data_IF_738718622032
#
_entry.id   IF_738718622032
#
_cell.length_a   1.000
_cell.length_b   1.000
_cell.length_c   1.000
_cell.angle_alpha   90.00
_cell.angle_beta   90.00
_cell.angle_gamma   90.00
#
_symmetry.space_group_name_H-M   'P 1'
#
loop_
_entity.id
_entity.type
_entity.pdbx_description
1 polymer ?
#
# COMPACT_ATOMS: atom_id res chain seq x y z
N UNK A 1 61.58 17.73 -25.27
CA UNK A 1 60.65 18.49 -25.41
C UNK A 1 60.11 17.46 -24.45
N UNK A 2 59.10 18.33 -23.73
CA UNK A 2 58.28 17.84 -22.02
C UNK A 2 56.81 17.45 -22.77
N UNK A 3 56.14 16.38 -22.45
CA UNK A 3 55.08 16.03 -22.38
C UNK A 3 53.70 16.21 -21.27
N UNK A 4 53.18 17.37 -21.25
CA UNK A 4 52.12 17.43 -20.42
C UNK A 4 50.80 16.93 -20.51
N UNK A 5 50.72 16.24 -19.30
CA UNK A 5 49.12 15.75 -19.05
C UNK A 5 48.34 16.05 -18.28
N UNK A 6 47.16 16.28 -19.28
CA UNK A 6 46.14 16.86 -18.56
C UNK A 6 44.98 15.58 -18.16
N UNK A 7 44.65 15.48 -17.35
CA UNK A 7 43.62 14.39 -16.82
C UNK A 7 42.25 14.16 -17.27
N UNK A 8 41.74 13.23 -17.73
CA UNK A 8 40.86 12.68 -18.03
C UNK A 8 40.58 12.28 -16.83
N UNK A 9 39.43 12.06 -16.15
CA UNK A 9 39.00 11.14 -15.04
C UNK A 9 38.13 10.05 -15.33
N UNK A 10 38.64 8.82 -15.90
CA UNK A 10 37.81 7.94 -15.92
C UNK A 10 37.33 7.75 -14.69
N UNK A 11 35.93 7.31 -15.00
CA UNK A 11 34.96 6.78 -13.54
C UNK A 11 34.75 5.64 -14.51
N UNK A 12 35.33 4.38 -14.23
CA UNK A 12 35.45 3.34 -14.37
C UNK A 12 34.22 2.46 -13.55
N UNK A 13 32.90 2.22 -14.45
CA UNK A 13 31.90 0.90 -14.12
C UNK A 13 32.65 -0.39 -13.20
N UNK A 14 32.36 -0.80 -11.91
CA UNK A 14 32.10 -1.62 -11.74
C UNK A 14 30.92 -2.01 -10.73
N UNK A 15 29.97 -2.52 -11.06
CA UNK A 15 29.45 -4.02 -10.63
C UNK A 15 28.55 -3.61 -9.29
N UNK A 16 26.66 -3.56 -10.02
CA UNK A 16 25.43 -3.68 -9.18
C UNK A 16 25.46 -4.64 -8.22
N UNK A 17 25.11 -4.42 -6.64
CA UNK A 17 24.72 -4.97 -5.22
C UNK A 17 25.91 -5.77 -5.21
N UNK A 18 25.31 -5.24 -3.53
CA UNK A 18 24.58 -6.08 -2.77
C UNK A 18 23.54 -5.31 -1.76
N UNK A 19 22.11 -5.51 -1.45
CA UNK A 19 21.84 -5.73 0.03
C UNK A 19 22.06 -4.75 0.83
N UNK A 20 20.98 -3.68 0.86
CA UNK A 20 21.05 -2.81 2.13
C UNK A 20 21.23 -3.39 3.02
N UNK A 21 21.92 -4.77 3.78
CA UNK A 21 21.87 -4.87 5.26
C UNK A 21 22.36 -3.82 6.41
N UNK A 22 22.20 -2.39 6.24
CA UNK A 22 22.30 -1.90 7.23
C UNK A 22 21.54 -2.02 8.59
N UNK A 23 22.13 -3.19 8.92
CA UNK A 23 21.84 -3.70 10.28
C UNK A 23 21.44 -3.03 11.10
N UNK A 24 20.62 -3.13 12.08
CA UNK A 24 20.35 -2.01 13.25
C UNK A 24 21.13 -2.62 14.51
N UNK A 25 22.68 -1.75 14.07
CA UNK A 25 23.69 -2.38 15.42
C UNK A 25 24.53 -0.89 16.00
N UNK A 26 23.97 -0.21 16.34
CA UNK A 26 24.94 0.25 17.45
C UNK A 26 23.97 1.36 18.49
N UNK A 27 23.30 0.10 19.67
CA UNK A 27 23.46 0.29 20.67
C UNK A 27 22.66 -0.20 21.64
N UNK A 28 24.10 -1.03 22.33
CA UNK A 28 24.36 -1.95 23.28
C UNK A 28 24.93 -0.88 24.36
N UNK A 29 24.10 -0.62 24.92
CA UNK A 29 24.06 0.47 26.22
C UNK A 29 24.54 -0.40 27.35
N UNK A 30 26.09 0.13 27.94
CA UNK A 30 26.67 -0.89 29.30
C UNK A 30 25.98 -0.83 30.48
N UNK A 31 25.09 -2.07 30.15
CA UNK A 31 24.08 -1.87 31.93
C UNK A 31 25.07 -2.07 32.96
N UNK A 32 25.87 -1.57 33.61
CA UNK A 32 25.99 -1.38 35.00
C UNK A 32 26.30 0.30 35.37
N UNK A 33 24.74 0.67 35.50
CA UNK A 33 24.63 1.55 36.86
C UNK A 33 23.01 1.38 37.20
N UNK A 34 22.51 0.66 37.98
CA UNK A 34 21.03 0.52 38.83
C UNK A 34 21.37 1.98 39.10
N UNK A 35 20.34 3.06 39.21
CA UNK A 35 20.52 4.23 40.09
C UNK A 35 19.29 5.60 39.32
N UNK A 36 19.06 4.92 38.89
CA UNK A 36 17.54 5.63 38.88
C UNK A 36 16.43 4.91 38.22
N UNK A 37 15.22 4.96 39.00
CA UNK A 37 13.87 4.63 38.34
C UNK A 37 13.46 5.37 37.45
N UNK A 38 12.96 5.18 36.29
CA UNK A 38 12.66 6.08 35.23
C UNK A 38 11.70 6.37 35.71
N UNK A 39 11.94 7.89 35.19
CA UNK A 39 10.40 8.81 35.90
C UNK A 39 9.52 8.32 35.19
N UNK A 40 8.27 8.18 36.00
CA UNK A 40 6.90 8.32 35.75
C UNK A 40 6.26 8.46 34.42
N UNK A 41 6.73 9.85 33.65
CA UNK A 41 6.65 10.18 32.34
C UNK A 41 7.40 9.50 31.26
N UNK A 42 8.71 8.97 31.56
CA UNK A 42 9.38 8.26 30.56
C UNK A 42 8.78 6.83 30.61
N UNK A 43 7.87 6.45 31.44
CA UNK A 43 7.34 4.66 31.50
C UNK A 43 6.04 5.31 30.28
N UNK A 44 5.45 6.25 30.64
CA UNK A 44 4.40 6.51 29.87
C UNK A 44 4.80 6.80 28.45
N UNK A 45 6.06 7.65 28.29
CA UNK A 45 6.44 8.06 26.77
C UNK A 45 6.69 6.46 26.64
N UNK A 46 6.89 5.68 26.68
CA UNK A 46 7.87 4.00 26.23
C UNK A 46 6.51 3.29 25.89
N UNK A 47 5.33 3.59 26.65
CA UNK A 47 3.90 2.38 26.59
C UNK A 47 3.05 3.26 25.67
N UNK A 48 3.66 4.71 25.44
CA UNK A 48 2.75 5.51 24.31
C UNK A 48 3.90 5.18 22.84
N UNK A 49 4.61 4.94 22.91
CA UNK A 49 5.54 4.36 21.96
C UNK A 49 5.33 3.28 21.33
N UNK A 50 5.34 1.86 22.00
CA UNK A 50 4.77 0.70 21.73
C UNK A 50 3.30 0.42 21.86
N UNK A 51 2.57 1.21 22.37
CA UNK A 51 0.93 1.31 20.97
C UNK A 51 0.86 2.02 20.09
N UNK A 52 1.54 3.24 20.16
CA UNK A 52 1.79 3.88 18.86
C UNK A 52 2.10 2.69 17.50
N UNK A 53 3.41 1.89 17.65
CA UNK A 53 3.92 0.93 16.61
C UNK A 53 3.05 -0.44 16.75
N UNK A 54 2.43 -0.74 17.95
CA UNK A 54 1.61 -1.89 17.73
C UNK A 54 0.37 -1.50 16.69
N UNK A 55 0.10 0.08 16.92
CA UNK A 55 -1.15 0.48 16.00
C UNK A 55 -0.81 0.38 14.47
N UNK A 56 0.44 1.11 14.42
CA UNK A 56 0.89 1.26 13.02
C UNK A 56 1.24 -0.41 12.45
N UNK A 57 2.02 -0.88 12.95
CA UNK A 57 1.59 -2.80 12.69
C UNK A 57 0.35 -3.10 12.06
N UNK A 58 -0.78 -2.89 12.65
CA UNK A 58 -2.09 -3.51 12.18
C UNK A 58 -2.09 -2.90 11.39
N UNK A 59 -1.90 -1.30 10.91
CA UNK A 59 -2.36 -0.85 9.43
C UNK A 59 -1.46 -1.59 8.63
N UNK A 60 -0.03 -1.62 8.84
CA UNK A 60 0.46 -2.33 7.85
C UNK A 60 -0.30 -3.64 7.30
N UNK A 61 -0.55 -4.55 8.56
CA UNK A 61 -0.91 -5.75 8.37
C UNK A 61 -2.12 -5.61 7.59
N UNK A 62 -2.95 -5.20 7.75
CA UNK A 62 -4.08 -4.90 7.05
C UNK A 62 -3.99 -4.28 5.28
N UNK A 63 -2.68 -3.61 5.12
CA UNK A 63 -2.19 -3.17 3.75
C UNK A 63 -2.03 -4.10 3.26
N UNK A 64 -1.26 -5.37 3.88
CA UNK A 64 -0.55 -6.51 3.59
C UNK A 64 -1.07 -7.46 3.11
N UNK A 65 -2.50 -7.72 4.29
CA UNK A 65 -3.51 -8.75 3.69
C UNK A 65 -4.67 -8.39 2.70
N UNK A 66 -5.02 -6.99 2.61
CA UNK A 66 -5.86 -6.59 1.63
C UNK A 66 -4.65 -6.83 0.00
N UNK A 67 -3.79 -6.31 0.09
CA UNK A 67 -2.54 -6.74 -1.17
C UNK A 67 -2.65 -8.29 -1.58
N UNK A 68 -2.75 -9.11 -0.75
CA UNK A 68 -2.34 -10.57 -0.95
C UNK A 68 -3.49 -11.33 -1.59
N UNK A 69 -4.94 -10.75 -1.42
CA UNK A 69 -6.00 -10.97 -2.07
C UNK A 69 -5.76 -11.27 -3.51
N UNK A 70 -5.31 -9.94 -4.21
CA UNK A 70 -4.82 -9.51 -5.08
C UNK A 70 -3.81 -9.93 -6.00
N UNK A 71 -2.73 -10.79 -5.03
CA UNK A 71 -1.40 -10.96 -5.54
C UNK A 71 -0.85 -11.50 -7.18
N UNK A 72 -0.23 -11.40 -7.68
CA UNK A 72 -0.30 -11.94 -9.26
C UNK A 72 -1.28 -11.70 -9.94
N UNK A 73 -2.54 -11.61 -9.70
CA UNK A 73 -3.57 -10.70 -10.44
C UNK A 73 -3.24 -10.00 -11.54
N UNK A 74 -3.25 -10.64 -13.01
CA UNK A 74 -3.21 -9.39 -14.26
C UNK A 74 -4.79 -8.05 -14.01
N UNK A 75 -5.61 -8.89 -13.49
CA UNK A 75 -7.21 -8.09 -13.42
C UNK A 75 -7.34 -6.67 -11.94
N UNK A 76 -5.86 -6.35 -11.44
CA UNK A 76 -5.93 -5.27 -10.92
C UNK A 76 -5.63 -4.03 -11.14
N UNK A 77 -6.20 -3.02 -10.66
CA UNK A 77 -5.79 -1.35 -10.82
C UNK A 77 -6.11 -1.47 -12.58
N UNK A 78 -7.40 -1.99 -12.63
CA UNK A 78 -7.87 -1.59 -14.41
C UNK A 78 -7.38 -0.30 -15.18
N UNK A 79 -6.97 0.97 -14.45
CA UNK A 79 -6.69 2.59 -14.98
C UNK A 79 -5.39 2.32 -14.84
N UNK A 80 -4.26 1.58 -14.52
CA UNK A 80 -2.93 1.22 -14.73
C UNK A 80 -2.97 0.56 -16.19
N UNK A 81 -2.33 0.98 -17.10
CA UNK A 81 -1.88 0.76 -18.03
C UNK A 81 -0.53 -0.17 -17.75
N UNK A 82 0.17 -1.43 -18.26
CA UNK A 82 1.16 -2.01 -17.83
C UNK A 82 1.88 -2.79 -19.12
N UNK A 83 3.20 -2.48 -19.05
CA UNK A 83 3.73 -3.67 -20.44
C UNK A 83 3.60 -4.91 -20.16
N UNK A 84 3.32 -5.47 -18.98
CA UNK A 84 3.03 -7.21 -18.40
C UNK A 84 2.07 -7.44 -18.82
N UNK A 85 1.10 -6.62 -19.53
CA UNK A 85 -0.88 -6.79 -20.01
C UNK A 85 -1.12 -6.94 -21.39
N UNK A 86 -1.77 -7.36 -21.61
CA UNK A 86 -2.23 -7.53 -23.28
C UNK A 86 -3.69 -6.32 -23.19
N UNK A 87 -3.87 -5.76 -24.11
CA UNK A 87 -5.28 -4.91 -24.59
C UNK A 87 -6.27 -5.77 -24.32
N UNK A 88 -6.38 -7.14 -24.38
CA UNK A 88 -7.15 -7.82 -23.72
C UNK A 88 -7.29 -8.09 -22.51
N UNK A 89 -6.33 -8.38 -21.75
CA UNK A 89 -6.63 -8.52 -20.21
C UNK A 89 -6.47 -6.93 -19.54
N UNK A 90 -6.20 -5.99 -20.42
CA UNK A 90 -7.00 -4.79 -19.89
C UNK A 90 -8.30 -4.03 -19.72
N UNK A 91 -9.19 -4.92 -20.31
CA UNK A 91 -10.50 -5.15 -21.02
C UNK A 91 -11.51 -6.33 -20.02
N UNK A 92 -10.75 -7.18 -20.13
CA UNK A 92 -11.19 -8.66 -19.28
C UNK A 92 -11.24 -7.90 -17.57
N UNK A 93 -10.09 -6.59 -17.46
CA UNK A 93 -10.17 -6.39 -16.13
C UNK A 93 -11.16 -5.46 -16.12
N UNK A 94 -11.39 -4.72 -16.59
CA UNK A 94 -12.65 -3.52 -16.83
C UNK A 94 -14.16 -4.34 -16.62
N UNK A 95 -14.31 -5.13 -17.61
CA UNK A 95 -15.45 -6.23 -17.58
C UNK A 95 -15.77 -6.74 -16.45
N UNK A 96 -14.91 -7.16 -15.59
CA UNK A 96 -14.88 -7.97 -14.53
C UNK A 96 -15.25 -6.82 -13.24
N UNK A 97 -14.36 -5.81 -13.05
CA UNK A 97 -14.92 -4.85 -12.38
C UNK A 97 -16.48 -4.33 -12.40
N UNK A 98 -16.68 -4.04 -13.94
CA UNK A 98 -17.82 -3.51 -13.82
C UNK A 98 -19.31 -5.05 -13.44
N UNK A 99 -18.68 -6.38 -13.88
CA UNK A 99 -20.08 -7.09 -12.97
C UNK A 99 -19.75 -7.12 -11.82
N UNK A 100 -18.14 -7.09 -11.39
CA UNK A 100 -18.35 -6.57 -9.40
C UNK A 100 -19.00 -5.42 -8.96
N UNK A 101 -19.26 -4.41 -9.77
CA UNK A 101 -19.59 -3.31 -9.27
C UNK A 101 -21.27 -3.71 -9.38
N UNK A 102 -21.81 -3.86 -9.94
CA UNK A 102 -23.54 -4.14 -10.42
C UNK A 102 -23.80 -5.08 -9.25
N UNK A 103 -23.49 -5.42 -7.95
CA UNK A 103 -23.35 -5.96 -7.15
C UNK A 103 -23.93 -5.09 -6.10
N UNK A 104 -25.13 -5.34 -6.04
CA UNK A 104 -26.07 -3.96 -4.68
C UNK A 104 -25.52 -4.91 -3.67
N UNK A 105 -25.33 -6.15 -3.45
CA UNK A 105 -24.98 -6.34 -2.14
C UNK A 105 -23.81 -6.74 -1.46
N UNK A 106 -23.07 -5.65 -0.70
CA UNK A 106 -21.80 -5.42 -0.50
C UNK A 106 -20.81 -6.32 -0.33
N UNK A 107 -21.10 -7.08 0.84
CA UNK A 107 -20.56 -8.89 1.40
C UNK A 107 -20.66 -9.42 0.08
N UNK A 108 -21.45 -9.75 -1.19
CA UNK A 108 -21.19 -10.45 -2.57
C UNK A 108 -20.23 -9.66 -3.01
N UNK A 109 -20.45 -8.28 -3.23
CA UNK A 109 -19.38 -7.46 -3.87
C UNK A 109 -17.95 -7.71 -3.55
N UNK A 110 -17.56 -7.50 -2.32
CA UNK A 110 -16.27 -7.77 -2.09
C UNK A 110 -15.85 -8.96 -1.95
N UNK A 111 -16.87 -10.28 -1.85
CA UNK A 111 -16.45 -11.46 -1.99
C UNK A 111 -16.18 -12.05 -3.32
N UNK A 112 -17.04 -11.17 -4.13
CA UNK A 112 -16.73 -11.34 -5.95
C UNK A 112 -15.68 -10.75 -6.69
N UNK A 113 -15.06 -9.14 -5.88
CA UNK A 113 -13.66 -8.69 -5.98
C UNK A 113 -12.27 -9.51 -5.76
N UNK A 114 -12.93 -10.14 -4.15
CA UNK A 114 -11.46 -11.34 -3.89
C UNK A 114 -11.63 -12.03 -5.25
N UNK A 115 -12.56 -13.24 -4.94
CA UNK A 115 -12.41 -13.92 -5.95
C UNK A 115 -12.09 -14.04 -7.08
N UNK A 116 -12.69 -13.35 -7.50
CA UNK A 116 -12.42 -12.79 -9.17
C UNK A 116 -10.60 -12.09 -9.27
N UNK A 117 -10.01 -11.50 -8.08
CA UNK A 117 -8.81 -11.13 -7.95
C UNK A 117 -8.74 -9.60 -8.70
N UNK A 118 -10.08 -8.90 -8.85
CA UNK A 118 -10.34 -7.54 -9.99
C UNK A 118 -10.67 -6.59 -8.57
N UNK A 119 -9.79 -5.79 -8.77
CA UNK A 119 -9.96 -4.43 -7.63
C UNK A 119 -9.35 -3.23 -8.03
N UNK A 120 -9.56 -2.34 -8.00
CA UNK A 120 -9.03 -0.83 -8.08
C UNK A 120 -9.12 -0.08 -6.81
N UNK A 121 -8.86 1.17 -6.74
CA UNK A 121 -9.26 1.96 -5.21
C UNK A 121 -9.81 1.67 -4.63
N UNK A 122 -11.06 1.72 -5.09
CA UNK A 122 -12.49 1.65 -4.42
C UNK A 122 -12.30 0.34 -3.53
N UNK A 123 -12.47 -0.90 -4.76
CA UNK A 123 -12.53 -2.55 -4.07
C UNK A 123 -11.41 -2.63 -2.90
N UNK A 124 -10.42 -2.03 -3.18
CA UNK A 124 -8.97 -2.32 -2.08
C UNK A 124 -9.54 -1.37 -1.39
N UNK A 125 -9.36 0.03 -1.53
CA UNK A 125 -10.01 0.36 -0.24
C UNK A 125 -11.24 -0.24 0.92
N UNK A 126 -12.33 -0.63 0.56
CA UNK A 126 -13.08 -1.47 0.89
C UNK A 126 -12.89 -2.67 1.75
N UNK A 127 -12.27 -3.56 1.15
CA UNK A 127 -11.98 -4.87 1.49
C UNK A 127 -10.77 -3.98 2.78
N UNK A 128 -9.76 -3.44 2.68
CA UNK A 128 -8.98 -2.56 3.74
C UNK A 128 -10.08 -1.84 4.70
N UNK A 129 -11.28 -1.02 4.46
CA UNK A 129 -11.72 -0.45 5.61
C UNK A 129 -12.25 -2.13 6.77
N UNK A 130 -12.95 -2.50 6.53
CA UNK A 130 -13.66 -3.89 6.64
C UNK A 130 -12.27 -4.57 7.52
N UNK A 131 -10.94 -4.81 7.07
CA UNK A 131 -9.98 -5.72 7.83
C UNK A 131 -9.64 -4.50 8.90
N UNK A 132 -9.63 -3.43 8.76
CA UNK A 132 -9.25 -2.12 9.79
C UNK A 132 -10.59 -2.09 10.95
N UNK A 133 -11.48 -2.36 10.44
CA UNK A 133 -12.31 -2.76 11.80
C UNK A 133 -12.09 -3.59 12.53
N UNK A 134 -12.40 -5.05 11.43
CA UNK A 134 -11.83 -5.71 12.43
C UNK A 134 -10.47 -5.99 13.14
N UNK A 135 -10.07 -5.58 12.92
CA UNK A 135 -8.55 -4.95 13.00
C UNK A 135 -8.39 -4.39 14.83
N UNK A 136 -9.93 -3.84 14.91
CA UNK A 136 -10.12 -2.36 16.27
C UNK A 136 -9.74 -1.34 15.55
N UNK A 137 -9.15 -0.50 14.34
CA UNK A 137 -8.44 0.47 14.25
C UNK A 137 -9.84 1.94 13.93
N UNK A 138 -10.53 1.53 13.94
CA UNK A 138 -11.52 2.82 13.81
C UNK A 138 -11.20 3.41 12.55
N UNK A 139 -11.33 2.67 11.16
CA UNK A 139 -11.01 3.63 9.72
C UNK A 139 -12.26 4.37 9.28
N UNK A 140 -11.74 5.74 9.12
CA UNK A 140 -12.47 6.17 7.75
C UNK A 140 -11.71 6.02 6.35
N UNK A 141 -13.29 5.98 5.59
CA UNK A 141 -12.80 5.86 4.01
C UNK A 141 -12.86 7.86 3.62
N UNK A 142 -11.27 7.81 2.90
CA UNK A 142 -11.46 9.20 2.59
C UNK A 142 -11.09 8.83 0.78
N UNK A 143 -11.96 9.97 -0.03
CA UNK A 143 -11.96 10.26 -1.20
C UNK A 143 -11.30 11.39 -1.44
N UNK A 144 -10.17 11.34 -2.55
CA UNK A 144 -10.09 12.20 -3.16
C UNK A 144 -10.15 13.03 -4.54
N UNK A 145 -10.26 13.53 -5.14
CA UNK A 145 -10.80 14.51 -6.42
C UNK A 145 -10.00 15.15 -7.07
N UNK A 146 -9.61 15.10 -8.24
CA UNK A 146 -8.98 16.16 -8.96
C UNK A 146 -10.39 17.10 -9.13
N UNK A 147 -10.20 18.76 -8.31
CA UNK A 147 -11.36 19.30 -8.68
C UNK A 147 -11.25 19.92 -10.05
N UNK A 148 -10.36 20.21 -10.54
CA UNK A 148 -10.12 21.25 -11.65
C UNK A 148 -10.07 21.00 -12.85
N UNK A 149 -9.43 19.73 -13.02
CA UNK A 149 -9.58 18.91 -14.90
C UNK A 149 -10.54 18.07 -14.50
N UNK A 150 -10.64 17.14 -13.08
CA UNK A 150 -11.85 16.33 -13.02
C UNK A 150 -11.31 15.20 -13.76
N UNK A 151 -9.87 14.74 -13.58
CA UNK A 151 -9.48 13.52 -14.52
C UNK A 151 -9.11 12.44 -13.70
N UNK A 152 -8.72 12.48 -12.06
CA UNK A 152 -8.69 11.94 -11.45
C UNK A 152 -9.38 11.44 -10.13
N UNK A 153 -9.73 10.31 -9.19
CA UNK A 153 -10.91 10.15 -8.07
C UNK A 153 -9.82 9.15 -7.65
N UNK A 154 -9.62 8.60 -6.45
CA UNK A 154 -8.48 8.25 -5.40
C UNK A 154 -9.43 8.02 -3.96
N UNK A 155 -9.67 6.73 -3.59
CA UNK A 155 -10.12 6.14 -2.56
C UNK A 155 -9.16 5.33 -1.42
N UNK A 156 -8.91 5.34 -0.67
CA UNK A 156 -8.41 5.38 0.79
C UNK A 156 -8.55 4.90 2.00
N UNK A 157 -8.43 4.19 2.72
CA UNK A 157 -8.71 4.32 4.25
C UNK A 157 -7.71 5.39 5.21
N UNK A 158 -8.41 6.21 6.29
CA UNK A 158 -7.32 6.90 7.21
C UNK A 158 -7.92 6.11 8.61
N UNK A 159 -7.05 6.02 9.26
CA UNK A 159 -6.83 5.92 10.90
C UNK A 159 -6.29 6.82 11.80
N UNK A 160 -6.49 7.25 12.73
CA UNK A 160 -5.85 8.57 14.24
C UNK A 160 -5.55 7.41 14.89
N UNK A 161 -4.08 7.41 15.11
CA UNK A 161 -3.08 6.70 16.15
C UNK A 161 -2.83 7.92 16.47
N UNK A 162 -2.85 7.91 18.12
CA UNK A 162 -2.24 8.74 19.43
C UNK A 162 -2.76 10.35 18.92
N UNK A 163 -3.86 10.81 18.10
CA UNK A 163 -4.08 12.12 17.74
C UNK A 163 -3.28 12.45 16.68
N UNK A 164 -2.58 11.70 15.52
CA UNK A 164 -2.52 12.10 14.50
C UNK A 164 -3.00 11.18 13.26
N UNK A 165 -3.65 11.37 11.76
CA UNK A 165 -4.19 10.80 11.51
C UNK A 165 -2.82 9.83 10.36
N UNK A 166 -3.47 8.90 10.09
CA UNK A 166 -2.44 8.09 9.14
C UNK A 166 -3.11 7.72 7.72
N UNK A 167 -2.93 7.47 6.72
CA UNK A 167 -3.86 7.24 5.15
C UNK A 167 -2.78 5.71 5.54
N UNK A 168 -3.85 4.63 4.94
CA UNK A 168 -3.94 3.20 4.34
C UNK A 168 -4.28 3.24 3.00
N UNK A 169 -3.26 3.10 1.89
CA UNK A 169 -4.10 2.87 0.59
C UNK A 169 -3.40 1.75 -0.21
N UNK A 170 -4.22 0.68 0.20
CA UNK A 170 -3.77 -0.73 -0.76
C UNK A 170 -3.34 -1.15 -2.12
N UNK A 171 -3.48 0.14 -2.61
CA UNK A 171 -3.78 0.75 -4.05
C UNK A 171 -2.49 1.07 -5.03
N UNK A 172 -1.57 1.86 -4.01
CA UNK A 172 -0.38 2.64 -3.90
C UNK A 172 0.84 1.80 -2.98
N UNK A 173 -0.08 1.02 -2.46
CA UNK A 173 1.07 0.56 -1.41
C UNK A 173 1.60 1.33 -0.10
N UNK A 174 0.94 2.44 0.23
CA UNK A 174 1.63 3.36 0.96
C UNK A 174 0.18 2.82 2.68
N UNK A 175 1.61 3.65 3.43
CA UNK A 175 0.84 3.47 4.89
C UNK A 175 1.25 4.67 5.20
N UNK A 176 1.09 5.99 5.73
CA UNK A 176 2.14 7.00 5.84
C UNK A 176 0.85 7.82 6.91
N UNK A 177 1.73 9.22 7.27
CA UNK A 177 1.03 10.70 7.74
C UNK A 177 0.42 10.60 6.91
N UNK A 178 -0.89 11.67 6.89
CA UNK A 178 -1.71 12.39 6.53
C UNK A 178 -1.09 13.64 5.51
N UNK A 179 -0.02 14.19 6.08
CA UNK A 179 0.44 15.03 5.35
C UNK A 179 1.32 14.90 4.36
N UNK A 180 1.90 13.71 4.40
CA UNK A 180 2.86 12.87 3.55
C UNK A 180 2.21 12.13 2.52
N UNK A 181 0.95 12.31 2.43
CA UNK A 181 0.40 11.10 1.44
C UNK A 181 0.68 11.70 0.35
N UNK A 182 0.24 13.11 -0.40
CA UNK A 182 0.69 13.41 -2.08
C UNK A 182 1.72 13.55 -2.17
N UNK A 183 2.83 13.72 -1.90
CA UNK A 183 4.36 13.56 -2.05
C UNK A 183 4.66 12.34 -2.22
N UNK A 184 4.46 11.40 -1.24
CA UNK A 184 4.84 9.70 -1.35
C UNK A 184 3.86 8.87 -2.66
N UNK A 185 2.36 9.71 -3.11
CA UNK A 185 1.90 9.18 -4.20
C UNK A 185 2.45 9.51 -5.52
N UNK A 186 2.88 11.13 -5.35
CA UNK A 186 3.60 11.54 -6.36
C UNK A 186 4.99 10.56 -6.80
N UNK A 187 5.72 10.10 -5.63
CA UNK A 187 6.63 9.47 -6.00
C UNK A 187 6.47 8.29 -6.44
N UNK A 188 5.15 7.46 -5.90
CA UNK A 188 4.83 6.03 -6.43
C UNK A 188 4.62 6.12 -7.98
N UNK A 189 3.90 7.04 -8.29
CA UNK A 189 3.39 7.26 -10.08
C UNK A 189 4.59 7.59 -10.36
N UNK A 190 5.68 8.35 -9.99
CA UNK A 190 6.74 8.86 -11.09
C UNK A 190 7.60 7.01 -11.16
N UNK A 191 7.65 6.82 -10.11
CA UNK A 191 8.26 5.06 -9.96
C UNK A 191 7.76 4.51 -11.13
N UNK A 192 6.57 4.28 -10.99
CA UNK A 192 5.16 3.53 -11.99
C UNK A 192 5.07 3.63 -13.73
N UNK A 193 5.36 5.31 -13.95
CA UNK A 193 5.76 5.63 -14.71
C UNK A 193 7.09 5.24 -15.41
N UNK A 194 8.81 5.58 -14.61
CA UNK A 194 9.80 5.28 -15.52
C UNK A 194 10.06 3.81 -15.56
N UNK A 195 8.77 2.90 -14.72
CA UNK A 195 8.96 1.35 -15.17
C UNK A 195 7.59 0.90 -16.29
N UNK A 196 7.37 1.41 -17.30
CA UNK A 196 6.45 1.91 -17.90
C UNK A 196 4.89 1.20 -17.10
N UNK A 197 4.81 2.13 -16.27
CA UNK A 197 3.39 1.68 -15.87
C UNK A 197 2.55 3.08 -15.85
N UNK A 198 1.84 3.35 -16.69
CA UNK A 198 0.85 4.68 -16.37
C UNK A 198 -0.51 4.65 -15.97
N UNK A 199 -0.92 5.82 -15.55
CA UNK A 199 -2.79 5.99 -15.11
C UNK A 199 -2.84 6.95 -16.13
N UNK A 200 -4.21 6.16 -16.53
CA UNK A 200 -4.65 6.81 -17.38
C UNK A 200 -6.41 6.87 -17.03
N UNK A 201 -6.72 8.49 -17.55
CA UNK A 201 -7.69 8.65 -17.06
C UNK A 201 -8.84 8.39 -17.82
N UNK A 202 -9.10 7.96 -19.53
CA UNK A 202 -10.02 7.08 -20.40
C UNK A 202 -9.00 5.80 -20.98
N UNK A 203 -9.17 5.08 -21.21
CA UNK A 203 -8.83 3.45 -21.61
C UNK A 203 -8.96 3.93 -23.08
N UNK A 204 -8.12 4.45 -23.87
CA UNK A 204 -8.29 4.24 -25.42
C UNK A 204 -7.75 3.07 -25.91
N UNK A 205 -8.28 2.22 -26.42
CA UNK A 205 -7.58 0.68 -26.77
C UNK A 205 -6.29 0.77 -28.00
N UNK A 206 -6.67 1.57 -28.54
CA UNK A 206 -5.72 1.61 -29.31
C UNK A 206 -4.36 2.50 -29.02
N UNK A 207 -4.69 3.28 -28.55
CA UNK A 207 -3.61 4.02 -27.86
C UNK A 207 -2.40 3.10 -27.02
N UNK A 208 -3.34 2.45 -25.91
CA UNK A 208 -3.00 1.14 -25.27
C UNK A 208 -2.02 0.12 -25.94
N UNK A 209 -2.97 -0.37 -27.11
CA UNK A 209 -2.08 -1.08 -28.00
C UNK A 209 -0.63 -0.69 -28.55
N UNK A 210 -0.73 0.22 -29.41
CA UNK A 210 0.35 0.99 -29.72
C UNK A 210 1.44 1.12 -28.82
N UNK A 211 0.72 1.36 -27.55
CA UNK A 211 2.27 1.52 -26.09
C UNK A 211 2.48 0.50 -26.17
N UNK A 212 1.63 -0.48 -25.68
CA UNK A 212 2.50 -2.33 -25.15
C UNK A 212 2.98 -2.45 -26.43
N UNK A 213 2.90 -2.62 -27.86
CA UNK A 213 3.78 -3.00 -28.87
C UNK A 213 5.00 -1.74 -29.21
N UNK A 214 5.17 -0.60 -28.78
CA UNK A 214 5.79 0.45 -29.05
C UNK A 214 6.99 0.77 -28.31
N UNK A 215 6.21 0.83 -27.04
CA UNK A 215 6.97 1.37 -25.78
C UNK A 215 7.14 2.99 -25.67
N UNK A 216 6.55 3.76 -26.78
CA UNK A 216 6.34 4.63 -26.85
C UNK A 216 5.32 5.45 -25.78
N UNK A 217 5.88 6.06 -24.80
CA UNK A 217 4.62 6.35 -24.09
C UNK A 217 4.06 8.12 -24.37
N UNK A 218 4.14 8.47 -25.30
CA UNK A 218 3.71 9.85 -25.99
C UNK A 218 2.31 9.53 -26.75
N UNK A 219 2.32 8.13 -26.84
CA UNK A 219 1.08 7.64 -27.61
C UNK A 219 -0.11 7.85 -27.16
N UNK A 220 -0.18 7.70 -24.96
CA UNK A 220 -1.19 7.69 -24.72
C UNK A 220 -1.71 9.61 -24.60
N UNK A 221 -0.42 10.80 -24.73
CA UNK A 221 -0.94 11.72 -24.75
C UNK A 221 -1.93 12.17 -24.09
N UNK A 222 -2.83 12.46 -24.02
CA UNK A 222 -3.46 13.48 -22.89
C UNK A 222 -5.04 12.55 -22.14
N UNK A 223 -4.43 11.17 -22.23
CA UNK A 223 -5.49 10.37 -21.74
C UNK A 223 -4.30 10.29 -20.32
N UNK A 224 -2.90 10.34 -20.35
CA UNK A 224 -2.08 9.98 -19.15
C UNK A 224 -2.50 10.66 -17.77
N UNK A 225 -2.98 10.67 -16.70
CA UNK A 225 -2.82 11.23 -15.57
C UNK A 225 -1.57 11.84 -15.07
N UNK A 226 -0.98 12.91 -14.65
CA UNK A 226 0.22 13.42 -14.61
C UNK A 226 0.09 14.23 -12.77
N UNK A 227 1.46 14.65 -12.75
CA UNK A 227 1.07 15.33 -11.33
C UNK A 227 0.23 16.76 -10.92
N UNK A 228 0.27 17.36 -11.98
CA UNK A 228 -0.49 18.62 -12.04
C UNK A 228 -1.96 17.60 -11.39
N UNK A 229 -2.51 16.80 -12.37
CA UNK A 229 -3.95 16.03 -11.76
C UNK A 229 -3.86 15.81 -10.25
N UNK A 230 -2.52 15.45 -9.82
CA UNK A 230 -2.44 15.05 -8.61
C UNK A 230 -2.52 16.35 -7.32
N UNK A 231 -1.49 16.85 -7.55
CA UNK A 231 -1.62 18.51 -7.12
C UNK A 231 -2.52 18.90 -7.17
N UNK A 232 -3.87 19.23 -8.15
CA UNK A 232 -5.17 19.34 -8.08
C UNK A 232 -6.30 18.57 -7.19
N UNK A 233 -5.66 17.37 -6.49
CA UNK A 233 -6.76 16.65 -5.55
C UNK A 233 -6.88 17.46 -4.53
N UNK A 234 -8.25 17.42 -3.95
CA UNK A 234 -8.48 17.54 -3.03
C UNK A 234 -9.44 16.60 -2.14
N UNK A 235 -9.16 16.65 -0.79
CA UNK A 235 -10.52 15.77 -0.03
C UNK A 235 -12.11 16.01 -0.28
N UNK A 236 -13.06 14.91 -0.82
CA UNK A 236 -14.00 15.76 -0.76
C UNK A 236 -14.83 14.73 0.39
N UNK A 237 -14.71 13.98 0.80
CA UNK A 237 -15.06 12.97 1.64
C UNK A 237 -14.35 12.09 2.72
N UNK A 238 -14.50 12.26 3.82
CA UNK A 238 -13.91 11.39 4.88
C UNK A 238 -15.02 10.77 5.84
N UNK A 239 -15.14 9.93 6.10
CA UNK A 239 -16.33 9.22 7.21
C UNK A 239 -16.12 7.86 7.21
N UNK A 240 -17.49 7.43 7.73
CA UNK A 240 -17.68 5.44 7.65
C UNK A 240 -18.80 5.40 6.92
N UNK A 241 -18.71 4.45 6.09
CA UNK A 241 -19.93 3.75 5.51
C UNK A 241 -20.63 3.05 6.50
N UNK A 242 -21.31 2.87 6.96
CA UNK A 242 -22.17 2.16 8.26
C UNK A 242 -22.28 0.95 7.08
N UNK A 243 -22.75 0.47 6.39
CA UNK A 243 -22.96 -0.28 5.50
C UNK A 243 -21.56 -1.69 5.78
N UNK A 244 -20.32 -0.83 5.52
CA UNK A 244 -19.35 -1.45 5.55
C UNK A 244 -18.88 -1.56 7.06
N UNK A 245 -18.64 -1.26 7.71
CA UNK A 245 -18.64 -1.30 9.02
C UNK A 245 -19.54 -2.71 9.64
N UNK A 246 -20.47 -2.95 8.93
CA UNK A 246 -21.26 -3.73 9.92
C UNK A 246 -20.70 -5.62 9.13
N UNK A 247 -19.95 -5.09 8.14
CA UNK A 247 -19.68 -6.24 7.43
C UNK A 247 -18.19 -6.89 8.58
N UNK A 248 -17.24 -6.21 9.41
CA UNK A 248 -16.59 -6.61 9.67
C UNK A 248 -16.46 -7.37 11.18
N UNK A 249 -17.89 -7.25 11.74
CA UNK A 249 -18.32 -8.23 12.17
C UNK A 249 -18.43 -9.59 11.45
N UNK A 250 -18.60 -10.03 10.57
CA UNK A 250 -18.95 -11.31 9.98
C UNK A 250 -17.27 -11.98 9.62
N UNK A 251 -17.78 -13.67 9.85
CA UNK A 251 -16.36 -14.54 9.68
C UNK A 251 -15.55 -14.58 8.38
N UNK A 252 -16.78 -13.96 7.06
CA UNK A 252 -16.55 -14.19 6.00
C UNK A 252 -15.13 -13.61 5.16
N UNK A 253 -14.30 -12.84 5.63
CA UNK A 253 -12.93 -12.63 4.85
C UNK A 253 -11.87 -13.41 5.55
N UNK A 254 -11.98 -14.32 6.57
CA UNK A 254 -11.62 -15.72 6.92
C UNK A 254 -11.55 -16.86 5.88
N UNK A 255 -12.70 -17.17 5.14
CA UNK A 255 -13.06 -18.20 4.59
C UNK A 255 -12.34 -18.41 2.72
N UNK A 256 -12.03 -17.06 2.22
CA UNK A 256 -11.32 -16.74 1.64
C UNK A 256 -10.17 -17.48 0.76
N UNK A 257 -9.26 -17.55 2.30
CA UNK A 257 -7.71 -18.23 2.47
C UNK A 257 -8.05 -19.83 1.62
N UNK A 258 -9.26 -20.07 1.45
CA UNK A 258 -8.88 -22.00 2.01
C UNK A 258 -8.46 -22.55 0.80
N UNK A 259 -7.68 -21.92 -0.46
CA UNK A 259 -7.57 -22.80 -1.79
C UNK A 259 -6.02 -22.28 -1.86
N UNK A 260 -4.98 -21.97 -0.90
CA UNK A 260 -3.53 -22.13 -0.96
C UNK A 260 -2.62 -21.33 0.19
N UNK A 261 -1.97 -21.93 0.80
CA UNK A 261 -1.21 -22.81 1.97
C UNK A 261 -1.30 -21.10 3.44
N UNK A 262 -1.79 -21.64 3.61
CA UNK A 262 -1.78 -21.06 4.84
C UNK A 262 -0.33 -20.25 5.20
N UNK A 263 -0.45 -19.10 5.02
CA UNK A 263 0.12 -17.93 5.88
C UNK A 263 0.26 -18.23 6.81
N UNK A 264 1.41 -18.55 7.80
CA UNK A 264 0.96 -18.93 9.29
C UNK A 264 0.76 -17.48 9.94
N UNK A 265 -0.27 -18.05 10.47
CA UNK A 265 -1.12 -17.17 11.66
C UNK A 265 0.12 -17.17 12.68
N UNK A 266 0.92 -15.92 12.58
CA UNK A 266 2.01 -16.22 13.44
C UNK A 266 2.40 -17.10 14.62
N UNK A 267 2.59 -19.00 13.94
CA UNK A 267 2.67 -19.82 15.39
C UNK A 267 4.51 -19.44 15.20
N UNK A 268 5.11 -18.59 16.67
CA UNK A 268 6.50 -18.36 16.91
C UNK A 268 6.33 -17.29 17.60
N UNK A 269 5.32 -17.42 18.48
CA UNK A 269 6.10 -17.08 20.07
C UNK A 269 5.96 -18.24 20.81
N UNK A 270 6.79 -19.58 20.85
CA UNK A 270 6.59 -19.86 22.02
C UNK A 270 7.53 -19.19 22.40
N UNK A 271 6.84 -18.91 23.64
CA UNK A 271 7.65 -18.05 24.87
C UNK A 271 8.70 -19.40 25.55
N UNK A 272 9.55 -19.05 26.01
CA UNK A 272 11.01 -19.99 26.64
C UNK A 272 9.93 -19.83 27.78
N UNK A 273 9.57 -21.21 28.36
CA UNK A 273 9.05 -21.88 29.62
C UNK A 273 10.27 -21.16 30.18
N UNK A 274 10.09 -20.84 31.42
CA UNK A 274 10.87 -20.14 32.65
C UNK A 274 11.27 -21.49 33.20
N UNK A 275 12.28 -21.67 33.34
CA UNK A 275 12.71 -23.17 33.97
C UNK A 275 13.59 -22.62 35.39
N UNK A 276 13.38 -21.81 35.99
CA UNK A 276 13.87 -21.78 37.76
C UNK A 276 13.25 -22.82 38.61
N UNK A 277 14.53 -23.18 38.57
CA UNK A 277 14.71 -23.96 40.34
C UNK A 277 15.83 -24.83 40.13
N UNK A 278 17.13 -24.88 41.32
CA UNK A 278 17.79 -25.81 41.75
C UNK A 278 19.29 -24.93 40.88
N UNK A 279 19.90 -24.74 41.95
CA UNK A 279 20.65 -24.73 43.17
C UNK A 279 20.75 -26.46 43.26
N UNK A 280 21.96 -27.09 43.28
CA UNK A 280 23.16 -27.45 44.15
C UNK A 280 24.45 -27.59 42.89
#
# INVERSE_FOLDING_TARGET
MRINKQRTQDICFSQLSPRNETRIESHIVNIKNLSSLPSLNSLYKADSDKKHITLLKKADDCLLQTRSYFKGSPNKSANKIRLNRTVQQHQNCLEQLSKNRAIKDKKAFLLAAIQSKTGNCGELAAICYVLSCHAGLNPNFVRLIDVKNKRFDHVFCQIAINGQDYNIDPWANIVCKKEDYNDLLKTKIADWNSKGKYLAQDLNWSNIGSYLETKNSEILGENKITMVDIDNMVEVYNGKYNDLDKLAEASFLRRSNSSHPTVPFLKSLKMPRKNLCGIQ
#
